data_IF_884942721999
#
_entry.id   IF_884942721999
#
_cell.length_a   1.000
_cell.length_b   1.000
_cell.length_c   1.000
_cell.angle_alpha   90.00
_cell.angle_beta   90.00
_cell.angle_gamma   90.00
#
_symmetry.space_group_name_H-M   'P 1'
#
loop_
_entity.id
_entity.type
_entity.pdbx_description
1 polymer ?
#
# COMPACT_ATOMS: atom_id res chain seq x y z
N UNK A 1 11.96 -0.44 -15.45
CA UNK A 1 12.55 0.74 -14.97
C UNK A 1 11.34 1.62 -15.16
N UNK A 2 10.08 2.01 -16.38
CA UNK A 2 9.16 2.38 -16.56
C UNK A 2 8.06 2.42 -15.76
N UNK A 3 7.74 1.20 -15.73
CA UNK A 3 6.98 0.42 -14.97
C UNK A 3 6.77 0.49 -13.37
N UNK A 4 8.14 0.47 -13.13
CA UNK A 4 8.04 1.24 -11.42
C UNK A 4 7.83 2.62 -11.40
N UNK A 5 8.28 3.28 -11.64
CA UNK A 5 7.86 4.71 -11.58
C UNK A 5 6.40 5.25 -11.82
N UNK A 6 5.30 4.27 -12.64
CA UNK A 6 4.26 4.34 -12.24
C UNK A 6 3.43 3.79 -11.29
N UNK A 7 4.41 2.58 -10.99
CA UNK A 7 3.58 1.98 -9.66
C UNK A 7 4.46 2.52 -8.37
N UNK A 8 5.49 3.13 -8.58
CA UNK A 8 5.58 4.08 -6.97
C UNK A 8 4.33 5.30 -7.07
N UNK A 9 4.55 5.61 -8.08
CA UNK A 9 3.27 7.25 -8.34
C UNK A 9 1.98 6.69 -7.64
N UNK A 10 1.30 5.11 -8.39
CA UNK A 10 0.02 4.73 -7.71
C UNK A 10 0.16 4.49 -6.35
N UNK A 11 1.12 3.90 -5.40
CA UNK A 11 1.82 4.17 -4.15
C UNK A 11 1.54 4.75 -3.36
N UNK A 12 1.88 5.94 -3.86
CA UNK A 12 1.58 7.60 -3.46
C UNK A 12 0.28 7.73 -3.40
N UNK A 13 -0.98 7.94 -4.26
CA UNK A 13 -1.81 7.90 -4.28
C UNK A 13 -2.68 6.81 -3.97
N UNK A 14 -2.50 5.98 -3.01
CA UNK A 14 -2.89 5.04 -2.73
C UNK A 14 -2.73 5.12 -1.23
N UNK A 15 -1.63 5.45 -0.63
CA UNK A 15 -0.94 6.12 0.91
C UNK A 15 -1.87 7.82 0.56
N UNK A 16 -1.67 8.12 -0.02
CA UNK A 16 -2.90 9.28 0.60
C UNK A 16 -4.17 9.49 0.62
N UNK A 17 -4.57 8.47 -0.15
CA UNK A 17 -5.97 8.13 0.15
C UNK A 17 -6.41 7.47 1.19
N UNK A 18 -5.20 6.91 1.73
CA UNK A 18 -5.61 6.06 3.06
C UNK A 18 -5.19 6.85 4.19
N UNK A 19 -4.62 7.81 3.95
CA UNK A 19 -3.84 8.29 5.43
C UNK A 19 -4.47 8.19 6.66
N UNK A 20 -5.56 8.93 6.78
CA UNK A 20 -6.07 9.15 7.94
C UNK A 20 -6.80 7.66 8.34
N UNK A 21 -6.45 6.77 7.98
CA UNK A 21 -6.83 4.91 8.38
C UNK A 21 -5.52 4.49 8.96
N UNK A 22 -3.87 5.08 8.75
CA UNK A 22 -3.02 4.35 8.77
C UNK A 22 -3.17 3.21 10.09
N UNK A 23 -3.94 3.17 11.21
CA UNK A 23 -4.08 2.56 12.36
C UNK A 23 -5.21 1.06 11.98
N UNK A 24 -5.74 1.04 10.87
CA UNK A 24 -7.09 0.40 10.19
C UNK A 24 -6.57 -0.89 8.93
N UNK A 25 -5.16 -0.81 8.60
CA UNK A 25 -4.57 -1.52 7.81
C UNK A 25 -3.25 -1.73 7.28
N UNK A 26 -2.54 -2.39 6.98
CA UNK A 26 -0.98 -3.24 6.71
C UNK A 26 -1.35 -3.70 5.57
N UNK A 27 -0.55 -3.33 4.67
CA UNK A 27 0.41 -3.53 3.07
C UNK A 27 1.16 -5.18 3.65
N UNK A 28 1.15 -5.65 2.53
CA UNK A 28 1.21 -6.85 2.69
C UNK A 28 2.07 -7.38 0.95
N UNK A 29 2.28 -8.70 1.05
CA UNK A 29 2.64 -9.39 -0.35
C UNK A 29 3.45 -8.55 -0.98
N UNK A 30 3.21 -8.38 -2.81
CA UNK A 30 4.55 -7.83 -3.52
C UNK A 30 4.83 -6.44 -3.17
N UNK A 31 3.74 -5.77 -2.92
CA UNK A 31 3.91 -4.20 -2.64
C UNK A 31 4.42 -3.78 -1.71
N UNK A 32 4.78 -5.03 -0.44
CA UNK A 32 5.35 -4.50 0.74
C UNK A 32 6.94 -4.89 0.52
N UNK A 33 7.02 -5.76 -0.48
CA UNK A 33 8.28 -6.34 -0.52
C UNK A 33 8.96 -5.31 -1.22
N UNK A 34 8.42 -4.48 -2.56
CA UNK A 34 8.77 -3.74 -3.27
C UNK A 34 9.95 -2.32 -2.63
N UNK A 35 8.65 -2.27 -1.50
CA UNK A 35 9.01 -1.00 -0.79
C UNK A 35 10.31 -1.42 -0.05
N UNK A 36 10.59 -2.63 1.01
CA UNK A 36 11.92 -2.70 2.20
C UNK A 36 12.71 -3.04 0.56
N UNK A 37 13.11 -3.80 -0.37
CA UNK A 37 13.71 -3.64 -1.11
C UNK A 37 14.37 -2.22 -2.04
N UNK A 38 13.34 -1.55 -2.15
CA UNK A 38 13.29 -0.18 -2.66
C UNK A 38 14.55 0.80 -1.56
N UNK A 39 13.77 0.62 -0.49
CA UNK A 39 14.55 1.28 1.12
C UNK A 39 16.46 0.56 1.52
N UNK A 40 16.10 -1.03 0.76
CA UNK A 40 17.78 -1.60 0.71
C UNK A 40 18.80 -1.39 -0.56
N UNK A 41 17.77 -0.50 -1.80
CA UNK A 41 18.49 -0.39 -2.55
C UNK A 41 19.25 -1.41 -3.41
N UNK A 42 17.94 -2.34 -3.56
CA UNK A 42 17.55 -3.77 -4.66
C UNK A 42 16.14 -3.96 -5.35
N UNK A 43 17.09 -4.26 -6.67
CA UNK A 43 16.40 -4.44 -7.56
C UNK A 43 14.88 -5.54 -7.33
N UNK A 44 13.59 -5.42 -7.20
CA UNK A 44 12.56 -6.22 -6.77
C UNK A 44 11.02 -6.33 -8.08
N UNK A 45 10.96 -7.72 -8.50
CA UNK A 45 9.69 -7.28 -9.44
C UNK A 45 8.32 -6.95 -8.55
N UNK A 46 8.24 -5.63 -8.99
CA UNK A 46 6.93 -5.06 -8.95
C UNK A 46 5.80 -5.70 -9.57
N UNK A 47 4.56 -5.59 -8.41
CA UNK A 47 3.35 -6.19 -9.06
C UNK A 47 2.58 -5.35 -9.05
N UNK A 48 1.36 -5.79 -9.93
CA UNK A 48 0.09 -4.25 -10.21
C UNK A 48 -1.02 -4.40 -9.33
N UNK A 49 -0.71 -5.23 -8.15
CA UNK A 49 -2.13 -5.10 -7.25
C UNK A 49 -1.40 -4.97 -6.02
N UNK A 50 -2.45 -4.71 -5.16
CA UNK A 50 -2.00 -4.55 -3.85
C UNK A 50 -2.69 -5.01 -2.73
N UNK A 51 -1.96 -6.13 -2.59
CA UNK A 51 -2.14 -7.19 -1.11
C UNK A 51 -2.88 -6.42 -0.11
N UNK A 52 -3.45 -6.21 0.76
CA UNK A 52 -3.58 -5.75 2.42
C UNK A 52 -4.61 -6.24 3.47
N UNK A 53 -4.59 -6.04 4.70
CA UNK A 53 -5.26 -6.68 5.70
C UNK A 53 -5.60 -5.04 6.32
N UNK A 54 -7.08 -5.62 6.29
CA UNK A 54 -7.96 -4.53 6.98
C UNK A 54 -7.96 -4.87 8.81
N UNK A 55 -7.82 -4.19 9.71
CA UNK A 55 -8.05 -4.15 11.24
C UNK A 55 -9.31 -3.24 10.99
N UNK A 56 -10.51 -4.20 11.26
CA UNK A 56 -11.75 -3.79 11.67
C UNK A 56 -12.07 -4.24 13.48
N UNK A 57 -11.22 -3.43 14.02
CA UNK A 57 -11.66 -2.88 15.59
C UNK A 57 -12.31 -1.20 15.49
N UNK A 58 -12.97 -1.13 16.35
CA UNK A 58 -13.43 0.57 16.55
C UNK A 58 -12.82 1.62 15.81
N UNK A 59 -13.68 1.75 14.76
CA UNK A 59 -13.50 2.60 13.49
C UNK A 59 -13.84 2.24 12.01
N UNK A 60 -13.82 1.18 11.89
CA UNK A 60 -14.30 -0.23 10.71
C UNK A 60 -15.42 0.28 10.46
N UNK A 61 -16.65 1.22 11.14
CA UNK A 61 -17.69 1.74 10.35
C UNK A 61 -17.51 3.04 9.51
N UNK A 62 -16.49 3.74 9.51
CA UNK A 62 -16.13 5.20 9.59
C UNK A 62 -15.60 4.55 7.86
N UNK A 63 -14.45 3.62 8.19
CA UNK A 63 -13.85 3.22 7.04
C UNK A 63 -14.73 2.48 5.67
N UNK A 64 -15.43 1.86 6.14
CA UNK A 64 -16.29 0.95 5.26
C UNK A 64 -17.12 2.23 4.72
N UNK A 65 -17.82 3.73 5.51
CA UNK A 65 -18.33 4.71 5.00
C UNK A 65 -18.02 5.54 3.70
N UNK A 66 -16.31 5.47 4.26
CA UNK A 66 -15.54 6.33 3.11
C UNK A 66 -15.04 5.70 1.93
N UNK A 67 -15.38 3.81 1.72
CA UNK A 67 -14.43 3.49 0.51
C UNK A 67 -15.56 2.17 0.72
#
# INVERSE_FOLDING_TARGET
MADNEALKNNLISFRESFKDYSDYYTVIGGTACMILMDEAGRSFRATKDVDMILVMEDGGEEFCKAF
#
